data_IF_914889037578
#
_entry.id   IF_914889037578
#
_cell.length_a   1.000
_cell.length_b   1.000
_cell.length_c   1.000
_cell.angle_alpha   90.00
_cell.angle_beta   90.00
_cell.angle_gamma   90.00
#
_symmetry.space_group_name_H-M   'P 1'
#
loop_
_entity.id
_entity.type
_entity.pdbx_description
1 polymer ?
#
# COMPACT_ATOMS: atom_id res chain seq x y z
N UNK A 1 31.42 -22.55 2.20
CA UNK A 1 30.08 -22.57 3.19
C UNK A 1 29.01 -21.49 2.77
N UNK A 2 28.41 -21.29 1.39
CA UNK A 2 27.62 -20.14 1.25
C UNK A 2 26.31 -19.67 2.64
N UNK A 3 26.61 -18.92 3.01
CA UNK A 3 25.49 -18.72 4.13
C UNK A 3 23.86 -18.93 3.70
N UNK A 4 23.10 -19.41 4.29
CA UNK A 4 22.14 -19.80 3.69
C UNK A 4 21.07 -18.81 4.24
N UNK A 5 21.29 -17.31 4.36
CA UNK A 5 20.82 -16.08 4.61
C UNK A 5 19.68 -15.59 3.19
N UNK A 6 18.62 -15.15 3.36
CA UNK A 6 17.88 -14.54 2.08
C UNK A 6 18.34 -13.36 1.90
N UNK A 7 18.75 -12.99 1.03
CA UNK A 7 18.81 -11.63 0.51
C UNK A 7 17.77 -10.67 1.17
N UNK A 8 17.92 -9.30 1.59
CA UNK A 8 16.75 -8.47 2.56
C UNK A 8 16.74 -7.70 1.17
N UNK A 9 15.18 -7.13 1.38
CA UNK A 9 15.07 -5.98 0.08
C UNK A 9 14.36 -5.12 1.77
N UNK A 10 14.43 -3.55 1.47
CA UNK A 10 13.83 -2.85 2.25
C UNK A 10 13.04 -1.93 1.11
N UNK A 11 11.84 -1.60 2.23
CA UNK A 11 10.96 -0.67 1.53
C UNK A 11 10.36 0.35 2.02
N UNK A 12 9.64 0.98 1.80
CA UNK A 12 9.10 1.47 2.85
C UNK A 12 7.69 1.62 3.39
N UNK A 13 7.86 1.98 4.54
CA UNK A 13 6.97 0.84 5.82
C UNK A 13 5.53 1.94 5.81
N UNK A 14 4.62 1.18 6.89
CA UNK A 14 4.50 0.03 7.73
C UNK A 14 4.22 -1.39 6.69
N UNK A 15 4.78 -2.33 7.33
CA UNK A 15 3.97 -4.01 6.85
C UNK A 15 2.10 -3.23 6.37
N UNK A 16 2.20 -3.76 5.47
CA UNK A 16 0.63 -3.94 5.14
C UNK A 16 0.16 -2.66 4.29
N UNK A 17 1.29 -1.53 4.06
CA UNK A 17 1.14 -0.36 3.09
C UNK A 17 1.41 -1.17 1.47
N UNK A 18 1.06 0.35 0.79
CA UNK A 18 0.58 -0.95 -0.72
C UNK A 18 2.62 -0.58 -1.17
N UNK A 19 3.45 0.13 -0.62
CA UNK A 19 4.58 -0.51 -0.91
C UNK A 19 5.19 -2.10 -0.14
N UNK A 20 4.38 -2.22 0.95
CA UNK A 20 4.63 -3.67 0.90
C UNK A 20 3.57 -4.75 0.09
N UNK A 21 2.88 -4.58 -0.39
CA UNK A 21 2.29 -5.15 -1.38
C UNK A 21 2.86 -5.06 -2.72
N UNK A 22 3.95 -3.76 -3.11
CA UNK A 22 4.69 -4.00 -3.91
C UNK A 22 5.76 -4.77 -4.17
N UNK A 23 6.56 -4.80 -2.97
CA UNK A 23 7.59 -5.31 -2.98
C UNK A 23 6.91 -6.26 -3.07
N UNK A 24 6.23 -7.67 -2.14
CA UNK A 24 5.80 -9.05 -2.41
C UNK A 24 5.61 -9.58 -3.61
N UNK A 25 5.39 -8.27 -4.51
CA UNK A 25 4.71 -9.06 -5.77
C UNK A 25 6.34 -9.41 -6.47
N UNK A 26 7.43 -8.84 -6.31
CA UNK A 26 8.65 -8.70 -6.87
C UNK A 26 9.75 -9.57 -6.43
N UNK A 27 9.47 -9.41 -4.80
CA UNK A 27 10.70 -10.64 -3.93
C UNK A 27 9.58 -11.59 -3.12
N UNK A 28 9.28 -12.43 -3.70
CA UNK A 28 8.87 -13.55 -2.51
C UNK A 28 9.33 -13.90 -1.59
N UNK A 29 8.15 -14.13 -0.64
CA UNK A 29 9.27 -14.30 0.93
C UNK A 29 9.59 -15.61 0.88
N UNK A 30 9.60 -16.02 0.13
CA UNK A 30 10.18 -17.84 0.42
C UNK A 30 12.02 -17.45 0.20
N UNK A 31 11.86 -16.41 -0.98
CA UNK A 31 13.58 -16.50 -1.00
C UNK A 31 14.14 -15.33 -0.22
N UNK A 32 13.35 -14.20 -0.45
CA UNK A 32 13.95 -12.28 0.26
C UNK A 32 13.52 -12.47 1.35
N UNK A 33 14.00 -11.72 2.15
CA UNK A 33 13.72 -11.08 3.95
C UNK A 33 13.02 -9.78 3.34
N UNK A 34 11.91 -9.49 3.96
CA UNK A 34 11.28 -8.38 3.70
C UNK A 34 11.65 -7.20 5.21
N UNK A 35 11.68 -6.17 4.70
CA UNK A 35 12.12 -5.17 5.62
C UNK A 35 11.75 -3.90 5.63
N UNK A 36 10.60 -3.53 6.20
CA UNK A 36 10.12 -2.33 6.32
C UNK A 36 11.76 -1.12 6.70
N UNK A 37 11.05 0.21 6.45
CA UNK A 37 11.78 1.31 6.69
C UNK A 37 11.00 2.42 7.21
N UNK A 38 11.24 3.40 7.50
CA UNK A 38 10.45 4.60 8.37
C UNK A 38 10.21 5.75 7.42
N UNK A 39 10.95 5.65 6.70
CA UNK A 39 11.51 6.71 5.79
C UNK A 39 11.87 6.47 4.90
N UNK A 40 12.15 7.12 3.16
CA UNK A 40 12.18 7.03 2.03
C UNK A 40 13.98 7.02 1.95
N UNK A 41 14.07 7.99 2.47
CA UNK A 41 15.69 7.89 3.12
C UNK A 41 16.57 7.17 3.47
N UNK A 42 15.89 6.11 4.50
CA UNK A 42 16.19 5.27 5.13
C UNK A 42 16.38 4.20 3.75
N UNK A 43 15.41 3.68 3.41
CA UNK A 43 15.79 2.80 2.04
C UNK A 43 16.79 2.95 1.52
N UNK A 44 17.03 4.10 0.74
CA UNK A 44 18.81 4.56 0.50
C UNK A 44 19.61 4.40 1.14
N UNK A 45 19.79 5.25 2.04
CA UNK A 45 20.63 4.90 3.04
C UNK A 45 21.03 3.83 3.28
N UNK A 46 20.35 2.60 3.60
CA UNK A 46 20.57 1.05 3.83
C UNK A 46 20.94 0.36 2.51
N UNK A 47 20.20 0.91 1.24
CA UNK A 47 21.06 0.37 -0.36
C UNK A 47 22.46 0.73 -0.31
N UNK A 48 22.77 2.17 -0.24
CA UNK A 48 24.22 2.88 -0.24
C UNK A 48 25.19 2.14 0.35
N UNK A 49 24.53 1.86 1.76
CA UNK A 49 25.56 1.31 2.87
C UNK A 49 25.52 -0.57 2.90
N UNK A 50 25.08 -1.04 1.76
CA UNK A 50 25.30 -2.75 1.22
C UNK A 50 24.37 -3.04 2.20
N UNK A 51 23.81 -2.79 3.64
CA UNK A 51 22.73 -3.48 4.62
C UNK A 51 22.18 -4.07 3.50
N UNK A 52 21.17 -3.75 2.71
CA UNK A 52 20.17 -4.70 1.82
C UNK A 52 20.81 -4.57 0.71
N UNK A 53 19.93 -6.12 -0.19
CA UNK A 53 20.79 -5.76 -1.92
C UNK A 53 19.95 -5.25 -2.57
N UNK A 54 18.44 -4.40 -2.30
CA UNK A 54 17.48 -3.85 -2.76
C UNK A 54 16.74 -3.01 -2.20
N UNK A 55 16.30 -2.01 -2.62
CA UNK A 55 15.30 -0.84 -2.09
C UNK A 55 14.19 -0.85 -2.87
N UNK A 56 13.22 -0.88 -2.20
CA UNK A 56 11.59 -0.25 -3.12
C UNK A 56 10.65 0.92 -2.52
N UNK A 57 10.56 1.65 -3.19
CA UNK A 57 10.37 3.38 -2.92
C UNK A 57 9.43 3.65 -4.07
N UNK A 58 8.23 4.64 -3.47
CA UNK A 58 7.20 5.06 -4.25
C UNK A 58 7.67 6.10 -5.39
N UNK A 59 7.54 5.81 -6.60
CA UNK A 59 7.76 7.27 -7.65
C UNK A 59 7.26 7.94 -8.01
N UNK A 60 5.72 7.80 -7.87
CA UNK A 60 4.60 8.53 -8.52
C UNK A 60 2.85 7.86 -8.06
N UNK A 61 2.50 8.49 -7.29
CA UNK A 61 0.82 7.85 -7.32
C UNK A 61 -0.29 8.93 -8.69
N UNK A 62 -0.95 7.93 -9.03
CA UNK A 62 -2.03 8.62 -9.88
C UNK A 62 -2.69 9.68 -9.31
N UNK A 63 -3.02 9.72 -8.42
CA UNK A 63 -3.92 11.05 -7.75
C UNK A 63 -2.94 11.99 -7.43
N UNK A 64 -1.83 11.90 -6.98
CA UNK A 64 -1.06 13.28 -6.24
C UNK A 64 0.38 13.36 -6.82
N UNK A 65 0.25 13.10 -7.72
CA UNK A 65 2.00 12.84 -9.15
C UNK A 65 2.96 12.13 -8.57
N UNK A 66 3.92 12.76 -8.61
CA UNK A 66 5.54 12.45 -8.48
C UNK A 66 5.67 12.23 -6.93
N UNK A 67 6.52 11.83 -6.40
CA UNK A 67 7.11 11.13 -5.00
C UNK A 67 8.32 12.31 -5.13
N UNK A 68 8.11 13.27 -4.30
CA UNK A 68 9.47 14.45 -4.38
C UNK A 68 10.16 14.13 -3.92
N UNK A 69 10.75 13.19 -2.68
CA UNK A 69 11.52 12.48 -1.61
C UNK A 69 12.06 11.18 -2.70
N UNK A 70 11.69 10.99 -3.60
CA UNK A 70 12.29 9.64 -4.17
C UNK A 70 13.10 10.56 -5.39
N UNK A 71 12.30 11.42 -6.16
CA UNK A 71 13.26 12.30 -7.12
C UNK A 71 13.95 12.75 -6.71
N UNK A 72 14.09 13.53 -5.75
CA UNK A 72 15.30 14.36 -4.70
C UNK A 72 16.30 13.34 -4.46
N UNK A 73 15.65 11.93 -3.76
CA UNK A 73 17.03 11.13 -3.42
C UNK A 73 18.17 10.69 -4.94
N UNK A 74 17.17 10.29 -5.93
CA UNK A 74 17.77 10.24 -7.42
C UNK A 74 18.64 10.82 -8.32
N UNK A 75 18.07 12.74 -7.83
CA UNK A 75 18.53 13.63 -8.85
C UNK A 75 20.41 13.67 -7.92
N UNK A 76 20.23 13.16 -6.44
CA UNK A 76 21.41 12.91 -5.93
C UNK A 76 22.25 14.25 -6.06
N UNK A 77 21.62 15.33 -6.01
CA UNK A 77 22.56 16.50 -6.19
C UNK A 77 23.94 16.71 -5.38
N UNK A 78 24.08 16.17 -4.32
CA UNK A 78 24.91 16.48 -3.35
C UNK A 78 26.08 15.18 -3.47
N UNK A 79 25.42 13.97 -4.02
CA UNK A 79 26.74 12.57 -4.26
C UNK A 79 26.70 11.95 -3.06
N UNK A 80 24.96 11.51 -2.41
CA UNK A 80 24.95 11.01 -1.40
C UNK A 80 24.57 9.50 -1.88
N UNK A 81 24.38 9.38 -2.87
CA UNK A 81 23.63 7.99 -3.27
C UNK A 81 24.67 7.70 -4.92
N UNK A 82 25.76 7.27 -5.00
CA UNK A 82 26.53 8.15 -6.36
C UNK A 82 26.32 6.06 -6.89
N UNK A 83 26.16 5.34 -5.86
CA UNK A 83 26.20 4.06 -6.64
C UNK A 83 25.32 2.95 -6.49
N UNK A 84 23.81 4.26 -6.28
CA UNK A 84 22.22 3.26 -6.51
C UNK A 84 22.04 3.60 -7.89
N UNK A 85 21.60 2.36 -8.62
CA UNK A 85 20.59 2.51 -9.95
C UNK A 85 19.32 2.08 -9.63
N UNK A 86 19.03 1.96 -11.15
CA UNK A 86 17.36 1.65 -10.95
C UNK A 86 17.28 0.46 -11.98
N UNK A 87 16.78 -0.85 -10.77
CA UNK A 87 16.69 -1.87 -11.43
C UNK A 87 15.40 -2.66 -12.01
N UNK A 88 14.60 -1.87 -12.24
CA UNK A 88 13.13 -2.08 -12.46
C UNK A 88 12.09 -0.89 -11.86
N UNK A 89 10.66 -1.36 -12.69
CA UNK A 89 9.17 -0.88 -11.80
C UNK A 89 8.35 -1.90 -11.75
N UNK A 90 7.79 -1.42 -10.97
CA UNK A 90 6.25 -2.06 -10.61
C UNK A 90 5.02 -1.29 -10.18
N UNK A 91 3.88 -1.66 -11.05
CA UNK A 91 2.55 -0.70 -10.76
C UNK A 91 1.56 -1.50 -9.53
N UNK A 92 1.24 -0.86 -8.75
CA UNK A 92 0.35 -1.27 -7.72
C UNK A 92 -1.10 -1.21 -7.93
N UNK A 93 -1.95 -1.24 -8.85
CA UNK A 93 -3.30 -1.01 -8.04
C UNK A 93 -4.00 -0.89 -6.88
N UNK A 94 -4.30 0.43 -6.81
CA UNK A 94 -4.77 1.01 -5.54
C UNK A 94 -6.12 0.69 -5.18
N UNK A 95 -6.40 -0.52 -4.26
CA UNK A 95 -8.15 -0.21 -4.01
C UNK A 95 -8.28 -0.28 -2.33
N UNK A 96 -8.80 0.70 -2.00
CA UNK A 96 -9.53 0.81 -0.72
C UNK A 96 -10.51 -0.53 -0.24
N UNK A 97 -10.64 -0.80 0.48
CA UNK A 97 -11.41 -1.63 1.28
C UNK A 97 -12.11 -1.37 2.46
N UNK A 98 -13.05 -1.55 2.71
CA UNK A 98 -13.95 -1.26 4.09
C UNK A 98 -13.81 -2.54 4.67
N UNK A 99 -13.32 -2.27 6.00
CA UNK A 99 -12.70 -3.34 7.10
C UNK A 99 -13.26 -2.85 8.26
N UNK A 100 -14.08 -3.92 9.18
CA UNK A 100 -14.65 -3.91 10.51
C UNK A 100 -14.63 -5.04 11.05
N UNK A 101 -15.08 -5.14 12.02
CA UNK A 101 -15.37 -6.19 13.26
C UNK A 101 -16.78 -6.73 13.08
N UNK A 102 -16.73 -7.97 12.39
CA UNK A 102 -18.30 -8.71 12.31
C UNK A 102 -18.64 -8.90 14.15
N UNK A 103 -19.75 -8.81 14.01
CA UNK A 103 -20.65 -9.01 14.67
C UNK A 103 -21.10 -10.87 15.19
N UNK A 104 -19.97 -11.31 15.90
CA UNK A 104 -20.39 -13.04 16.01
C UNK A 104 -21.73 -13.33 16.40
N UNK A 105 -22.73 -12.36 17.08
CA UNK A 105 -24.29 -12.36 16.98
C UNK A 105 -25.07 -12.23 15.78
N UNK A 106 -24.43 -12.79 14.62
CA UNK A 106 -25.50 -12.55 13.09
C UNK A 106 -27.03 -12.46 14.14
N UNK A 107 -27.73 -11.44 13.82
CA UNK A 107 -29.49 -11.47 14.26
C UNK A 107 -29.39 -11.65 12.76
N UNK A 108 -29.98 -12.61 12.51
CA UNK A 108 -30.25 -12.82 10.95
C UNK A 108 -31.32 -11.31 10.23
N UNK A 109 -30.17 -11.07 8.93
CA UNK A 109 -30.78 -9.95 9.02
C UNK A 109 -32.08 -10.57 7.87
N UNK A 110 -33.21 -10.54 7.94
CA UNK A 110 -34.41 -10.94 7.30
C UNK A 110 -34.71 -9.71 6.26
N UNK A 111 -34.03 -8.47 6.62
CA UNK A 111 -34.42 -7.50 5.60
C UNK A 111 -33.20 -7.48 4.20
N UNK A 112 -34.26 -7.94 3.05
CA UNK A 112 -33.33 -7.84 1.63
C UNK A 112 -33.08 -5.97 1.19
N UNK A 113 -33.60 -4.90 2.43
CA UNK A 113 -33.07 -4.02 2.22
C UNK A 113 -31.46 -3.61 2.90
N UNK A 114 -30.49 -4.20 1.73
CA UNK A 114 -29.65 -3.77 1.94
C UNK A 114 -28.87 -2.19 2.52
N UNK A 115 -27.96 -1.71 3.01
CA UNK A 115 -27.03 -1.03 3.96
C UNK A 115 -26.32 -0.23 2.65
N UNK A 116 -26.98 0.32 1.75
CA UNK A 116 -26.02 0.98 0.99
C UNK A 116 -27.23 2.40 0.03
N UNK A 117 -26.51 3.13 0.34
CA UNK A 117 -27.39 4.59 -0.21
C UNK A 117 -26.33 5.12 -1.44
N UNK A 118 -27.48 5.02 -2.56
CA UNK A 118 -27.05 5.74 -4.11
C UNK A 118 -26.13 6.83 -4.24
N UNK A 119 -24.58 7.01 -4.27
CA UNK A 119 -24.04 7.69 -4.15
C UNK A 119 -24.11 8.37 -5.68
N UNK A 120 -24.49 9.90 -5.68
CA UNK A 120 -24.10 10.62 -7.10
C UNK A 120 -22.85 10.64 -7.78
N UNK A 121 -22.47 10.28 -8.87
CA UNK A 121 -21.73 10.82 -9.65
C UNK A 121 -21.29 11.34 -10.84
N UNK A 122 -20.15 12.02 -11.35
CA UNK A 122 -20.20 12.68 -12.37
C UNK A 122 -20.55 11.90 -13.52
N UNK A 123 -20.40 10.75 -13.76
CA UNK A 123 -20.76 9.64 -14.87
C UNK A 123 -22.49 9.49 -14.37
N UNK A 124 -22.81 9.35 -13.29
CA UNK A 124 -24.38 8.96 -13.07
C UNK A 124 -25.10 10.09 -11.92
N UNK A 125 -25.14 11.57 -12.47
CA UNK A 125 -25.95 12.12 -11.17
C UNK A 125 -26.94 11.79 -10.53
N UNK A 126 -27.90 10.87 -10.96
CA UNK A 126 -29.52 10.15 -10.36
C UNK A 126 -28.82 8.90 -10.43
N UNK A 127 -28.46 7.95 -9.63
CA UNK A 127 -27.75 6.35 -9.31
C UNK A 127 -29.46 5.80 -8.94
N UNK A 128 -30.13 5.28 -9.67
CA UNK A 128 -31.32 3.97 -8.82
C UNK A 128 -31.02 3.20 -8.41
N UNK A 129 -29.51 2.91 -8.23
CA UNK A 129 -29.25 1.40 -7.97
C UNK A 129 -27.76 2.02 -6.85
N UNK A 130 -27.41 1.43 -6.06
CA UNK A 130 -25.91 1.25 -5.20
C UNK A 130 -24.85 0.50 -6.15
N UNK A 131 -23.69 0.94 -6.43
CA UNK A 131 -22.84 0.68 -6.98
C UNK A 131 -22.06 -0.57 -6.70
N UNK A 132 -22.38 -0.96 -5.11
CA UNK A 132 -21.97 -2.19 -4.49
C UNK A 132 -23.28 -2.59 -3.34
N UNK A 133 -23.19 -3.82 -3.42
CA UNK A 133 -23.98 -4.45 -2.16
C UNK A 133 -22.76 -5.17 -1.16
N UNK A 134 -22.69 -4.56 0.23
CA UNK A 134 -21.85 -4.80 0.95
C UNK A 134 -22.54 -6.16 1.60
N UNK A 135 -21.27 -7.27 1.91
CA UNK A 135 -21.77 -8.88 2.20
C UNK A 135 -22.38 -8.80 3.14
N UNK A 136 -22.77 -8.07 4.39
CA UNK A 136 -23.59 -7.93 5.43
C UNK A 136 -24.34 -6.41 5.69
N UNK A 137 -25.41 -6.54 6.31
CA UNK A 137 -25.96 -5.34 7.09
C UNK A 137 -24.74 -4.29 7.72
N UNK A 138 -24.65 -3.47 7.30
CA UNK A 138 -23.24 -2.51 7.89
C UNK A 138 -24.59 -1.12 8.64
N UNK A 139 -25.44 -1.24 9.07
CA UNK A 139 -26.34 -0.17 9.61
C UNK A 139 -26.27 -0.19 11.17
N UNK A 140 -24.97 -1.35 11.73
CA UNK A 140 -24.80 -1.81 13.05
C UNK A 140 -23.04 -0.55 13.04
N UNK A 141 -23.06 -0.26 12.05
CA UNK A 141 -21.62 0.33 12.03
C UNK A 141 -21.71 2.18 12.53
N UNK A 142 -21.52 2.57 13.79
CA UNK A 142 -21.72 3.69 13.97
C UNK A 142 -20.47 4.60 14.18
N UNK A 143 -18.91 3.93 13.76
CA UNK A 143 -18.05 4.32 14.44
C UNK A 143 -17.13 4.40 12.72
N UNK A 144 -16.35 5.86 12.91
CA UNK A 144 -15.16 4.97 11.43
C UNK A 144 -14.13 5.74 11.86
N UNK A 145 -13.00 5.18 11.82
CA UNK A 145 -11.76 5.80 12.02
C UNK A 145 -11.16 5.21 10.87
N UNK A 146 -10.13 6.49 10.75
CA UNK A 146 -9.80 6.83 9.62
C UNK A 146 -7.99 7.08 9.77
N UNK A 147 -7.16 6.39 9.04
CA UNK A 147 -5.80 6.59 9.08
C UNK A 147 -5.06 7.85 8.54
N UNK A 148 -4.69 9.21 9.01
CA UNK A 148 -4.13 10.32 8.30
C UNK A 148 -3.49 10.50 6.56
N UNK A 149 -3.04 9.07 6.46
CA UNK A 149 -2.13 8.52 5.55
C UNK A 149 -3.08 7.87 4.83
N UNK A 150 -3.44 8.76 3.53
CA UNK A 150 -4.18 8.08 2.54
C UNK A 150 -3.85 8.97 1.23
#
# INVERSE_FOLDING_TARGET
MASLEKPIVSFLGPIASYSHQAVRQVFPESSWELRPAATIDDVFDQVQFGEVKAGVVPIENSTNGSVVFTLDNLADRNGRYKDITVDGEIFVDVHHCLVGHRNPSPMLDLDDHGSGTSTPTLNDPRPSKPKSRPLANLRHIKRLYSHPQA
#
